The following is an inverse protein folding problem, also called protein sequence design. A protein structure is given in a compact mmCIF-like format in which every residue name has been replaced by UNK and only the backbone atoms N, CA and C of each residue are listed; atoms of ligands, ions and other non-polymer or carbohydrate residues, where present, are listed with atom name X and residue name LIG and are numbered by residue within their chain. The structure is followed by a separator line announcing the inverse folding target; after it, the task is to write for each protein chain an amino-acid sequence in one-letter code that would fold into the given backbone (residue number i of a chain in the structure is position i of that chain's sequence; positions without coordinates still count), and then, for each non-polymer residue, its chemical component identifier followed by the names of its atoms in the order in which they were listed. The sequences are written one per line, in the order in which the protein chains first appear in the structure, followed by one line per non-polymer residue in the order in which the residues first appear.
data_IF_715555238084
#
_entry.id   IF_715555238084
#
_cell.length_a   1.000
_cell.length_b   1.000
_cell.length_c   1.000
_cell.angle_alpha   90.00
_cell.angle_beta   90.00
_cell.angle_gamma   90.00
#
_symmetry.space_group_name_H-M   'P 1'
#
loop_
_entity.id
_entity.type
_entity.pdbx_description
1 polymer ?
#
# COMPACT_ATOMS: atom_id res chain seq x y z
N UNK A 1 45.14 0.75 -3.40
CA UNK A 1 44.09 1.62 -3.79
C UNK A 1 43.04 1.08 -3.73
N UNK A 2 41.86 1.10 -3.01
CA UNK A 2 41.07 -0.08 -3.47
C UNK A 2 39.65 0.52 -3.75
N UNK A 3 38.91 1.40 -5.02
CA UNK A 3 37.64 1.79 -5.31
C UNK A 3 36.57 1.10 -5.51
N UNK A 4 36.42 1.24 -4.36
CA UNK A 4 34.73 0.24 -4.09
C UNK A 4 33.72 1.00 -4.53
N UNK A 5 33.65 0.68 -5.79
CA UNK A 5 32.20 1.04 -6.03
C UNK A 5 31.48 0.32 -5.20
N UNK A 6 30.40 0.76 -4.46
CA UNK A 6 29.18 0.55 -3.60
C UNK A 6 28.14 0.47 -4.57
N UNK A 7 27.92 0.03 -5.18
CA UNK A 7 26.17 0.00 -6.51
C UNK A 7 25.68 0.17 -5.40
N UNK A 8 25.15 1.53 -6.29
CA UNK A 8 24.26 2.52 -5.64
C UNK A 8 22.61 1.64 -5.67
N UNK A 9 22.24 1.40 -4.54
CA UNK A 9 20.99 0.59 -4.70
C UNK A 9 20.05 1.47 -5.03
N UNK A 10 19.35 1.74 -6.14
CA UNK A 10 18.14 2.52 -6.76
C UNK A 10 16.78 2.22 -6.07
N UNK A 11 16.57 2.91 -5.18
CA UNK A 11 15.25 3.07 -4.28
C UNK A 11 14.22 2.54 -5.73
N UNK A 12 13.22 1.00 -4.77
CA UNK A 12 12.20 0.54 -5.16
C UNK A 12 11.28 1.21 -5.11
N UNK A 13 10.56 2.08 -4.08
CA UNK A 13 10.21 3.19 -3.98
C UNK A 13 10.93 4.24 -3.32
N UNK A 14 9.82 5.52 -4.20
CA UNK A 14 10.36 7.05 -3.56
C UNK A 14 8.64 7.39 -3.13
N UNK A 15 9.01 7.66 -1.59
CA UNK A 15 7.69 9.25 -1.35
C UNK A 15 7.51 10.12 -2.31
N UNK A 16 6.24 10.34 -2.75
CA UNK A 16 5.99 11.35 -3.96
C UNK A 16 6.03 12.46 -2.67
N UNK A 17 5.21 12.77 -0.89
CA UNK A 17 5.46 13.71 -0.18
C UNK A 17 6.72 14.19 0.30
N UNK A 18 7.47 13.33 0.30
CA UNK A 18 8.84 13.61 1.14
C UNK A 18 10.16 12.21 0.15
N UNK A 19 11.11 12.93 1.07
CA UNK A 19 12.42 11.98 0.32
C UNK A 19 12.73 10.78 0.81
N UNK A 20 12.02 10.21 1.41
CA UNK A 20 12.06 8.94 2.41
C UNK A 20 11.99 8.12 1.11
N UNK A 21 12.63 6.90 1.37
CA UNK A 21 13.23 5.70 -0.25
C UNK A 21 12.86 4.51 0.95
N UNK A 22 12.34 3.19 -0.18
CA UNK A 22 12.50 2.22 0.14
C UNK A 22 13.18 1.38 -0.88
N UNK A 23 14.39 0.21 -0.60
CA UNK A 23 15.53 -0.25 -1.47
C UNK A 23 15.78 -1.48 -0.80
N UNK A 24 14.67 -2.43 -0.22
CA UNK A 24 14.66 -3.91 -0.27
C UNK A 24 13.36 -3.94 -0.89
N UNK A 25 13.27 -5.72 -0.89
CA UNK A 25 12.57 -5.99 -2.14
C UNK A 25 11.41 -6.87 -1.56
N UNK A 26 11.35 -7.19 0.03
CA UNK A 26 10.47 -7.63 0.58
C UNK A 26 9.42 -6.45 1.00
N UNK A 27 8.00 -6.92 0.81
CA UNK A 27 6.79 -6.02 1.64
C UNK A 27 7.31 -4.27 1.58
N UNK A 28 7.98 -4.17 0.18
CA UNK A 28 8.31 -2.64 0.42
C UNK A 28 7.00 -1.88 0.03
N UNK A 29 5.93 -2.66 -0.46
CA UNK A 29 4.80 -1.76 -1.14
C UNK A 29 4.14 -1.35 0.40
N UNK A 30 4.12 -2.50 1.35
CA UNK A 30 3.08 -2.40 2.57
C UNK A 30 4.52 -1.02 3.34
N UNK A 31 5.72 -0.99 3.36
CA UNK A 31 6.43 -0.02 3.97
C UNK A 31 6.15 1.34 3.66
N UNK A 32 5.93 1.41 1.91
CA UNK A 32 6.01 2.71 1.70
C UNK A 32 4.38 3.23 1.80
N UNK A 33 3.29 2.44 1.63
CA UNK A 33 2.03 2.41 1.85
C UNK A 33 1.95 2.82 3.51
N UNK A 34 2.93 2.36 4.41
CA UNK A 34 2.69 2.40 6.22
C UNK A 34 2.97 4.29 5.88
N UNK A 35 4.17 4.47 5.81
CA UNK A 35 4.93 5.21 5.34
C UNK A 35 3.83 6.90 5.47
N UNK A 36 3.63 6.53 3.63
CA UNK A 36 2.28 7.21 3.21
C UNK A 36 1.24 7.63 4.41
N UNK A 37 0.51 6.19 4.83
CA UNK A 37 -0.02 6.29 6.10
C UNK A 37 0.02 7.01 7.26
N UNK A 38 0.97 7.16 8.03
CA UNK A 38 1.48 7.72 8.89
C UNK A 38 1.91 9.03 8.99
N UNK A 39 2.41 9.24 7.88
CA UNK A 39 2.81 10.76 7.94
C UNK A 39 2.57 11.82 6.63
N UNK A 40 1.59 11.36 6.32
CA UNK A 40 0.93 12.14 4.44
C UNK A 40 -0.81 11.73 4.45
N UNK A 41 -1.10 10.85 5.00
CA UNK A 41 -2.44 10.49 4.68
C UNK A 41 -3.31 10.28 5.47
N UNK A 42 -4.17 11.62 6.56
CA UNK A 42 -4.78 11.02 7.93
C UNK A 42 -6.11 9.77 7.52
N UNK A 43 -5.99 9.25 8.75
CA UNK A 43 -6.73 7.69 8.58
C UNK A 43 -8.33 8.76 8.41
N UNK A 44 -8.85 9.55 8.82
CA UNK A 44 -9.62 10.16 8.68
C UNK A 44 -10.78 10.86 7.73
N UNK A 45 -9.72 10.43 6.63
CA UNK A 45 -10.29 11.27 5.15
C UNK A 45 -10.67 9.84 4.43
N UNK A 46 -10.11 8.39 4.55
CA UNK A 46 -10.26 7.36 4.05
C UNK A 46 -10.31 6.26 5.19
N UNK A 47 -10.95 6.04 5.62
CA UNK A 47 -10.95 4.89 6.65
C UNK A 47 -10.95 3.31 7.05
N UNK A 48 -11.30 3.10 5.28
CA UNK A 48 -11.30 1.86 4.86
C UNK A 48 -10.48 1.57 3.65
N UNK A 49 -9.90 0.45 3.58
CA UNK A 49 -9.04 0.02 2.64
C UNK A 49 -8.51 -1.67 2.17
N UNK A 50 -8.86 -1.99 1.30
CA UNK A 50 -8.38 -3.01 0.79
C UNK A 50 -6.94 -3.58 1.00
N UNK A 51 -6.72 -4.76 1.49
CA UNK A 51 -5.71 -5.62 1.83
C UNK A 51 -4.89 -6.22 1.10
N UNK A 52 -5.49 -6.48 -0.53
CA UNK A 52 -4.98 -7.14 -1.46
C UNK A 52 -4.29 -6.02 -2.67
N UNK A 53 -4.80 -4.82 -2.66
CA UNK A 53 -4.27 -4.01 -3.33
C UNK A 53 -4.17 -2.66 -2.63
N UNK A 54 -4.22 -2.39 -1.62
CA UNK A 54 -4.49 -1.07 -0.50
C UNK A 54 -4.85 0.32 -0.70
N UNK A 55 -6.04 0.03 -1.94
CA UNK A 55 -7.20 1.28 -2.44
C UNK A 55 -7.96 0.97 -0.90
N UNK A 56 -7.94 2.61 -0.84
CA UNK A 56 -8.87 3.31 -0.06
C UNK A 56 -9.86 3.99 -0.02
N UNK A 57 -10.98 4.02 0.51
CA UNK A 57 -12.13 4.82 0.21
C UNK A 57 -13.01 4.87 1.65
N UNK A 58 -13.98 6.37 1.44
CA UNK A 58 -14.15 6.84 2.71
C UNK A 58 -15.79 5.99 3.37
N UNK A 59 -15.81 5.02 2.60
CA UNK A 59 -17.35 4.16 2.83
C UNK A 59 -16.99 2.64 2.65
N UNK A 60 -17.44 1.84 3.64
CA UNK A 60 -17.30 0.01 3.36
C UNK A 60 -17.98 0.11 1.87
N UNK A 61 -19.31 0.40 1.44
CA UNK A 61 -19.91 0.00 0.39
C UNK A 61 -19.15 0.24 -1.00
N UNK A 62 -17.90 1.75 -1.29
CA UNK A 62 -17.19 1.85 -1.85
C UNK A 62 -15.81 0.27 -1.79
N UNK A 63 -15.45 0.20 -0.71
CA UNK A 63 -14.78 -0.57 -0.33
C UNK A 63 -15.33 -2.59 -1.10
N UNK A 64 -16.54 -2.52 -0.44
CA UNK A 64 -17.43 -4.09 -1.21
C UNK A 64 -17.27 -3.61 -3.16
N UNK A 65 -17.66 -2.70 -3.03
CA UNK A 65 -18.14 -2.87 -4.79
C UNK A 65 -16.29 -2.85 -5.38
N UNK A 66 -15.25 -2.55 -4.67
CA UNK A 66 -13.88 -2.60 -5.13
C UNK A 66 -13.54 -4.21 -5.76
N UNK A 67 -13.71 -4.70 -4.40
CA UNK A 67 -13.50 -6.23 -3.84
C UNK A 67 -14.13 -6.93 -4.82
N UNK A 68 -15.55 -6.83 -5.54
CA UNK A 68 -16.05 -7.56 -6.17
C UNK A 68 -16.17 -7.45 -7.76
N UNK A 69 -16.37 -6.06 -8.07
CA UNK A 69 -15.91 -5.41 -9.36
C UNK A 69 -14.53 -5.67 -9.69
N UNK A 70 -13.69 -5.48 -9.27
CA UNK A 70 -12.07 -5.17 -9.88
C UNK A 70 -11.76 -6.37 -9.75
N UNK A 71 -11.46 -6.68 -11.25
CA UNK A 71 -10.99 -7.86 -11.91
C UNK A 71 -9.78 -8.75 -11.70
N UNK A 72 -9.04 -8.26 -11.02
CA UNK A 72 -8.05 -8.87 -10.04
C UNK A 72 -8.21 -9.27 -8.46
N UNK A 73 -9.40 -8.58 -7.92
CA UNK A 73 -9.98 -9.42 -6.65
C UNK A 73 -11.72 -10.19 -7.44
N UNK A 74 -12.13 -9.78 -8.18
CA UNK A 74 -13.19 -10.66 -8.36
C UNK A 74 -13.31 -12.52 -8.24
N UNK A 75 -12.28 -12.58 -8.79
CA UNK A 75 -11.26 -14.04 -8.84
C UNK A 75 -11.07 -14.22 -7.37
N UNK A 76 -10.94 -13.68 -6.51
CA UNK A 76 -10.61 -14.42 -4.75
C UNK A 76 -11.51 -13.71 -4.06
N UNK A 77 -12.53 -12.71 -4.49
CA UNK A 77 -14.14 -12.31 -3.99
C UNK A 77 -14.71 -13.76 -3.57
N UNK A 78 -14.48 -14.77 -4.30
CA UNK A 78 -15.25 -16.09 -4.24
C UNK A 78 -14.80 -16.85 -2.74
N UNK A 79 -13.68 -16.62 -1.94
CA UNK A 79 -12.91 -16.85 -1.08
C UNK A 79 -13.05 -15.92 -0.05
N UNK A 80 -14.10 -16.12 1.09
CA UNK A 80 -14.77 -15.46 1.89
C UNK A 80 -13.79 -14.77 2.75
N UNK A 81 -12.56 -14.09 2.52
CA UNK A 81 -11.78 -13.53 3.63
C UNK A 81 -11.08 -12.60 3.07
N UNK A 82 -12.19 -11.82 2.54
CA UNK A 82 -11.54 -10.17 2.03
C UNK A 82 -11.59 -9.56 3.03
N UNK A 83 -10.44 -9.20 4.23
CA UNK A 83 -10.06 -8.14 5.57
C UNK A 83 -10.34 -7.30 5.24
N UNK A 84 -11.57 -6.53 5.14
CA UNK A 84 -11.49 -5.35 5.39
C UNK A 84 -11.01 -4.74 7.00
N UNK A 85 -9.74 -3.44 6.85
CA UNK A 85 -9.17 -3.26 8.07
C UNK A 85 -9.69 -1.59 7.70
N UNK A 86 -10.80 -1.15 8.91
CA UNK A 86 -10.73 0.18 9.47
C UNK A 86 -9.53 0.63 10.16
N UNK A 87 -9.10 1.31 9.91
CA UNK A 87 -7.57 2.30 10.47
C UNK A 87 -8.48 2.65 11.76
N UNK A 88 -7.66 2.48 13.03
CA UNK A 88 -7.61 3.23 14.31
C UNK A 88 -6.40 4.25 14.15
#
# INVERSE_FOLDING_TARGET
MENGQKARKRPLFSCIHCKKNITTYINERYRMFDHVQKHHFALSEAPFYCSMCLFRCSTIEALLKHVTYYRRHALMSAIKEVVIKAGC
#
